data_IF_044161885766
#
_entry.id   IF_044161885766
#
_cell.length_a   1.000
_cell.length_b   1.000
_cell.length_c   1.000
_cell.angle_alpha   90.00
_cell.angle_beta   90.00
_cell.angle_gamma   90.00
#
_symmetry.space_group_name_H-M   'P 1'
#
loop_
_entity.id
_entity.type
_entity.pdbx_description
1 polymer ?
#
# COMPACT_ATOMS: atom_id res chain seq x y z
N UNK A 1 16.69 -0.05 -31.51
CA UNK A 1 17.16 0.49 -29.93
C UNK A 1 18.10 -0.47 -29.58
N UNK A 2 19.49 1.06 -28.33
CA UNK A 2 20.59 0.18 -28.01
C UNK A 2 19.83 -0.20 -26.44
N UNK A 3 20.75 -1.19 -25.93
CA UNK A 3 20.25 -1.86 -25.15
C UNK A 3 20.08 -0.87 -23.13
N UNK A 4 20.57 0.53 -23.40
CA UNK A 4 20.61 1.15 -22.43
C UNK A 4 19.56 2.17 -22.07
N UNK A 5 18.78 1.99 -23.55
CA UNK A 5 17.61 2.85 -23.57
C UNK A 5 15.99 2.25 -23.07
N UNK A 6 16.62 0.56 -23.27
CA UNK A 6 15.43 -0.27 -22.86
C UNK A 6 15.59 -0.31 -20.89
N UNK A 7 16.52 -0.18 -20.43
CA UNK A 7 17.08 -0.06 -19.20
C UNK A 7 16.43 1.36 -18.63
N UNK A 8 16.49 2.18 -19.36
CA UNK A 8 16.10 3.45 -19.23
C UNK A 8 14.91 3.56 -19.01
N UNK A 9 13.70 3.25 -19.87
CA UNK A 9 12.70 3.29 -20.12
C UNK A 9 12.23 2.56 -18.93
N UNK A 10 12.57 1.20 -18.69
CA UNK A 10 11.71 0.12 -17.80
C UNK A 10 12.04 1.08 -16.37
N UNK A 11 13.44 1.25 -15.89
CA UNK A 11 13.49 2.08 -14.88
C UNK A 11 12.43 2.90 -14.93
N UNK A 12 11.79 4.03 -15.90
CA UNK A 12 11.37 5.13 -15.88
C UNK A 12 9.74 4.49 -15.19
N UNK A 13 9.08 3.87 -16.20
CA UNK A 13 8.23 3.16 -16.05
C UNK A 13 7.91 1.95 -14.85
N UNK A 14 8.92 1.61 -14.14
CA UNK A 14 9.21 0.83 -13.20
C UNK A 14 8.74 1.89 -12.22
N UNK A 15 9.27 3.10 -11.33
CA UNK A 15 9.25 4.08 -10.85
C UNK A 15 7.64 4.93 -10.96
N UNK A 16 7.18 4.73 -12.05
CA UNK A 16 5.84 4.97 -12.51
C UNK A 16 4.90 4.34 -11.52
N UNK A 17 5.00 3.28 -12.10
CA UNK A 17 4.62 1.84 -11.58
C UNK A 17 4.34 1.91 -9.43
N UNK A 18 5.19 2.09 -9.38
CA UNK A 18 5.79 2.12 -7.95
C UNK A 18 4.82 3.47 -7.23
N UNK A 19 5.22 4.31 -7.90
CA UNK A 19 4.34 5.57 -7.56
C UNK A 19 2.88 5.85 -7.88
N UNK A 20 2.26 5.18 -8.87
CA UNK A 20 1.17 5.13 -8.40
C UNK A 20 0.79 3.98 -7.24
N UNK A 21 1.23 2.97 -7.41
CA UNK A 21 0.72 2.13 -6.32
C UNK A 21 0.94 2.82 -4.83
N UNK A 22 1.79 3.49 -4.79
CA UNK A 22 2.22 4.28 -3.44
C UNK A 22 1.03 4.98 -2.92
N UNK A 23 0.26 5.81 -3.73
CA UNK A 23 -0.46 6.80 -4.03
C UNK A 23 -2.09 6.36 -3.88
N UNK A 24 -2.61 5.25 -4.37
CA UNK A 24 -3.37 4.10 -4.28
C UNK A 24 -3.42 2.97 -3.63
N UNK A 25 -2.74 2.80 -2.81
CA UNK A 25 -2.31 2.16 -1.17
C UNK A 25 -3.52 2.91 -0.34
N UNK A 26 -4.17 1.73 0.39
CA UNK A 26 -4.82 2.08 1.83
C UNK A 26 -3.93 2.53 2.94
N UNK A 27 -2.80 3.42 2.28
CA UNK A 27 -1.87 3.32 3.77
C UNK A 27 -1.48 4.85 3.88
N UNK A 28 -2.04 5.19 2.21
CA UNK A 28 -1.58 6.45 1.94
C UNK A 28 -2.29 7.81 2.64
N UNK A 29 -2.08 8.53 2.95
CA UNK A 29 -2.65 9.84 3.65
C UNK A 29 -3.81 10.29 2.99
N UNK A 30 -5.08 10.67 3.49
CA UNK A 30 -6.01 11.20 3.26
C UNK A 30 -5.60 13.07 3.20
N UNK A 31 -5.07 13.43 2.00
CA UNK A 31 -5.16 14.78 1.87
C UNK A 31 -6.32 16.07 1.23
N UNK A 32 -6.38 16.94 1.72
CA UNK A 32 -7.50 17.93 1.15
C UNK A 32 -7.10 19.16 1.76
N UNK A 33 -8.10 20.03 1.04
CA UNK A 33 -8.14 21.69 1.41
C UNK A 33 -9.64 21.33 1.74
N UNK A 34 -9.65 22.61 2.72
CA UNK A 34 -10.97 23.22 3.43
C UNK A 34 -11.09 24.72 3.48
N UNK A 35 -11.94 25.70 2.81
CA UNK A 35 -12.05 26.95 3.36
C UNK A 35 -12.30 26.99 5.31
N UNK A 36 -11.89 27.61 6.01
CA UNK A 36 -12.28 27.59 7.40
C UNK A 36 -12.07 29.38 7.90
N UNK A 37 -13.13 29.95 8.21
CA UNK A 37 -12.35 31.06 8.47
C UNK A 37 -12.01 32.27 7.95
N UNK A 38 -11.99 31.78 6.11
CA UNK A 38 -11.70 32.65 5.23
C UNK A 38 -10.09 32.55 4.88
N UNK A 39 -9.86 31.27 6.03
CA UNK A 39 -8.18 31.00 5.28
C UNK A 39 -8.43 29.27 4.53
N UNK A 40 -7.48 28.92 3.60
CA UNK A 40 -7.23 27.74 2.78
C UNK A 40 -6.44 26.94 4.15
N UNK A 41 -6.98 25.68 4.96
CA UNK A 41 -6.57 24.83 5.81
C UNK A 41 -6.71 23.51 4.51
N UNK A 42 -5.16 23.36 4.54
CA UNK A 42 -4.23 22.28 3.95
C UNK A 42 -4.86 20.76 5.21
N UNK A 43 -5.12 19.59 5.06
CA UNK A 43 -5.16 18.87 5.94
C UNK A 43 -5.04 17.48 5.28
N UNK A 44 -3.53 16.65 6.03
CA UNK A 44 -3.69 15.10 5.56
C UNK A 44 -4.22 14.41 7.36
N UNK A 45 -4.66 13.68 6.31
CA UNK A 45 -5.29 12.34 7.63
C UNK A 45 -4.79 10.78 7.53
N UNK A 46 -3.92 10.72 7.87
CA UNK A 46 -3.19 9.38 8.46
C UNK A 46 -4.03 8.11 7.83
N UNK A 47 -3.46 7.41 7.53
CA UNK A 47 -4.86 5.83 7.39
C UNK A 47 -3.90 4.63 7.51
N UNK A 48 -2.52 4.79 8.18
CA UNK A 48 -2.22 3.76 9.22
C UNK A 48 -1.05 4.56 10.53
N UNK A 49 -1.17 3.70 11.26
CA UNK A 49 -0.39 3.81 12.47
C UNK A 49 0.19 2.99 12.67
N UNK A 50 1.56 3.06 13.89
CA UNK A 50 2.10 1.82 14.49
C UNK A 50 1.25 1.67 15.94
N UNK A 51 1.17 0.29 16.44
CA UNK A 51 0.63 -0.34 17.80
C UNK A 51 1.39 0.24 19.17
N UNK A 52 2.30 0.88 18.81
CA UNK A 52 3.29 1.33 20.01
C UNK A 52 2.55 2.71 21.11
N UNK A 53 1.77 3.59 19.95
CA UNK A 53 1.68 4.44 20.59
C UNK A 53 0.34 4.92 20.11
N UNK A 54 -0.14 5.87 20.76
CA UNK A 54 -1.54 6.57 19.98
C UNK A 54 -1.48 6.89 18.77
N UNK A 55 -2.52 7.23 17.96
CA UNK A 55 -2.55 7.52 16.70
C UNK A 55 -2.90 9.20 16.66
N UNK A 56 -1.53 10.08 16.67
CA UNK A 56 -2.22 11.34 16.42
C UNK A 56 -2.88 11.97 14.97
N UNK A 57 -3.81 12.85 15.38
CA UNK A 57 -4.43 13.59 14.12
C UNK A 57 -3.92 15.02 14.28
N UNK A 58 -3.90 15.47 13.10
CA UNK A 58 -2.63 16.92 13.52
C UNK A 58 -3.51 17.62 12.12
N UNK A 59 -4.01 18.23 12.66
CA UNK A 59 -4.27 19.67 11.39
C UNK A 59 -3.88 20.84 11.95
N UNK A 60 -3.25 21.69 10.61
CA UNK A 60 -2.29 22.89 11.09
C UNK A 60 -3.77 23.64 10.83
N UNK A 61 -3.70 25.00 11.46
CA UNK A 61 -4.94 25.77 11.16
C UNK A 61 -4.75 27.43 11.52
N UNK A 62 -3.74 27.49 12.31
CA UNK A 62 -2.99 28.76 12.83
C UNK A 62 -3.73 29.75 13.43
N UNK A 63 -5.54 29.59 13.50
CA UNK A 63 -6.20 30.38 14.11
C UNK A 63 -6.19 29.56 15.24
N UNK A 64 -6.05 30.76 16.92
CA UNK A 64 -6.27 30.02 18.37
C UNK A 64 -7.75 30.05 18.63
N UNK A 65 -8.40 29.89 17.35
CA UNK A 65 -9.79 30.39 18.34
C UNK A 65 -10.72 29.25 17.19
N UNK A 66 -9.50 28.50 16.71
CA UNK A 66 -10.21 27.02 16.41
C UNK A 66 -10.93 25.88 17.19
N UNK A 67 -11.90 25.64 17.01
CA UNK A 67 -12.17 24.17 17.29
C UNK A 67 -12.44 22.88 16.81
N UNK A 68 -11.84 21.71 16.99
CA UNK A 68 -11.79 20.50 16.29
C UNK A 68 -12.01 19.74 16.99
N UNK A 69 -12.99 18.92 16.48
CA UNK A 69 -14.08 17.53 17.19
C UNK A 69 -13.47 16.25 16.04
N UNK A 70 -12.71 15.24 16.83
CA UNK A 70 -12.10 13.98 16.91
C UNK A 70 -13.50 12.69 16.66
N UNK A 71 -14.20 12.77 15.78
CA UNK A 71 -15.41 11.61 15.93
C UNK A 71 -14.49 10.07 15.33
N UNK A 72 -15.02 9.10 16.21
CA UNK A 72 -13.67 7.69 16.04
C UNK A 72 -15.05 6.51 16.47
N UNK A 73 -14.68 4.96 15.94
CA UNK A 73 -15.18 4.11 16.58
C UNK A 73 -14.12 2.86 16.18
N UNK A 74 -14.14 1.66 16.68
CA UNK A 74 -13.04 0.81 16.18
C UNK A 74 -14.43 0.27 14.73
N UNK A 75 -13.39 -0.19 13.81
CA UNK A 75 -13.93 -0.72 12.56
C UNK A 75 -14.25 -1.97 12.76
N UNK A 76 -15.55 -2.20 12.35
CA UNK A 76 -16.46 -3.32 11.97
C UNK A 76 -16.80 -4.26 13.87
N UNK A 77 -17.18 -3.16 14.44
CA UNK A 77 -17.19 -2.88 15.64
C UNK A 77 -19.03 -3.11 16.27
N UNK A 78 -19.33 -3.41 17.45
CA UNK A 78 -20.48 -2.88 17.53
C UNK A 78 -20.50 -1.52 18.41
N UNK A 79 -19.41 -1.09 18.74
CA UNK A 79 -19.13 0.30 19.77
C UNK A 79 -20.04 1.78 19.09
N UNK A 80 -20.33 2.25 20.12
CA UNK A 80 -21.11 3.61 19.41
C UNK A 80 -19.51 4.62 19.45
N UNK A 81 -19.98 5.58 18.57
CA UNK A 81 -19.22 7.04 18.14
C UNK A 81 -18.70 7.67 19.25
N UNK A 82 -17.41 7.81 19.73
CA UNK A 82 -16.74 8.32 20.57
C UNK A 82 -16.33 10.21 19.71
N UNK A 83 -16.80 10.89 20.85
CA UNK A 83 -16.64 12.23 20.43
C UNK A 83 -15.24 12.68 21.38
N UNK A 84 -13.98 13.20 20.83
CA UNK A 84 -13.06 13.70 21.43
C UNK A 84 -13.10 15.17 21.00
N UNK A 85 -12.98 16.31 21.94
CA UNK A 85 -12.22 17.34 21.53
C UNK A 85 -10.64 17.37 21.28
N UNK A 86 -10.75 18.31 19.93
CA UNK A 86 -8.71 18.20 19.75
C UNK A 86 -8.01 19.32 20.70
N UNK A 87 -7.12 19.26 21.39
CA UNK A 87 -6.28 20.29 21.74
C UNK A 87 -5.42 21.35 21.01
N UNK A 88 -6.15 22.54 21.46
CA UNK A 88 -4.79 23.37 20.10
C UNK A 88 -3.51 24.04 20.84
N UNK A 89 -2.54 23.63 19.81
CA UNK A 89 -1.26 23.65 20.52
C UNK A 89 -0.28 24.22 19.33
N UNK A 90 0.76 25.69 19.78
CA UNK A 90 1.23 26.19 18.94
C UNK A 90 0.55 26.05 17.43
N UNK A 91 -0.51 26.57 17.05
CA UNK A 91 -1.15 26.31 15.53
C UNK A 91 -1.51 24.74 14.82
N UNK A 92 -2.04 24.76 15.71
CA UNK A 92 -2.06 22.84 15.41
C UNK A 92 -3.41 22.28 16.31
N UNK A 93 -4.76 21.67 16.05
CA UNK A 93 -5.57 20.94 16.49
C UNK A 93 -4.77 19.93 16.94
N UNK A 94 -4.68 18.98 17.28
CA UNK A 94 -4.33 17.68 17.81
C UNK A 94 -5.28 16.71 18.40
N UNK A 95 -5.41 15.73 17.98
CA UNK A 95 -6.21 14.64 18.25
C UNK A 95 -5.50 13.39 18.28
N UNK A 96 -5.90 12.67 19.36
CA UNK A 96 -5.13 11.07 19.84
C UNK A 96 -6.34 9.96 18.96
N UNK A 97 -6.12 8.60 18.58
CA UNK A 97 -7.06 7.89 18.49
C UNK A 97 -6.33 6.93 19.29
N UNK A 98 -6.81 5.98 20.04
CA UNK A 98 -6.24 5.02 20.77
C UNK A 98 -5.77 3.90 20.25
N UNK A 99 -4.92 2.98 20.86
CA UNK A 99 -4.08 2.05 20.38
C UNK A 99 -5.27 1.34 19.80
N UNK A 100 -4.56 0.42 19.00
CA UNK A 100 -5.53 -1.34 19.07
C UNK A 100 -4.43 -2.08 18.51
N UNK A 101 -4.72 -3.12 18.67
CA UNK A 101 -3.62 -4.51 18.22
C UNK A 101 -3.39 -4.48 16.86
N UNK A 102 -2.43 -4.88 16.00
CA UNK A 102 -1.89 -5.18 14.52
C UNK A 102 -3.33 -5.74 13.73
N UNK A 103 -3.28 -5.00 12.71
CA UNK A 103 -4.41 -5.37 11.99
C UNK A 103 -6.26 -5.00 12.68
N UNK A 104 -5.75 -4.20 13.44
CA UNK A 104 -6.81 -3.44 14.39
C UNK A 104 -7.32 -2.15 13.00
N UNK A 105 -8.40 -1.48 13.44
CA UNK A 105 -8.90 -0.77 12.15
C UNK A 105 -9.79 0.20 12.82
N UNK A 106 -9.35 1.58 13.06
CA UNK A 106 -10.13 2.69 13.26
C UNK A 106 -11.10 3.64 12.14
N UNK A 107 -12.13 3.46 12.37
CA UNK A 107 -12.70 4.32 11.68
C UNK A 107 -13.26 5.85 12.24
N UNK A 108 -12.47 7.11 11.34
CA UNK A 108 -12.81 8.50 11.98
C UNK A 108 -13.15 9.49 11.07
N UNK A 109 -13.71 10.87 11.68
CA UNK A 109 -13.68 11.85 11.14
C UNK A 109 -13.17 13.12 12.16
N UNK A 110 -12.78 13.92 11.76
CA UNK A 110 -12.14 14.95 11.54
C UNK A 110 -13.76 16.54 11.27
N UNK A 111 -13.97 17.26 12.42
CA UNK A 111 -14.82 18.25 12.09
C UNK A 111 -14.17 19.58 12.62
N UNK A 112 -14.52 20.29 12.22
CA UNK A 112 -13.63 21.74 12.13
C UNK A 112 -14.92 22.78 12.83
N UNK A 113 -15.24 23.10 13.69
CA UNK A 113 -16.56 23.78 14.33
C UNK A 113 -15.83 25.19 14.28
N UNK A 114 -16.77 26.26 13.83
CA UNK A 114 -16.79 27.22 13.71
C UNK A 114 -18.09 27.96 13.77
N UNK A 115 -18.67 28.61 15.32
CA UNK A 115 -19.83 28.94 16.16
C UNK A 115 -21.23 28.25 15.13
N UNK A 116 -21.80 28.18 14.38
CA UNK A 116 -22.97 27.58 13.91
C UNK A 116 -22.52 26.97 12.62
N UNK A 117 -21.49 26.86 11.85
CA UNK A 117 -21.39 26.25 10.75
C UNK A 117 -19.94 24.94 11.54
N UNK A 118 -20.41 23.68 10.62
CA UNK A 118 -19.33 22.74 10.97
C UNK A 118 -18.70 22.28 9.49
N UNK A 119 -17.61 21.88 9.48
CA UNK A 119 -16.80 21.48 8.40
C UNK A 119 -16.08 20.11 8.27
N UNK A 120 -16.66 19.56 8.16
CA UNK A 120 -16.38 17.34 7.97
C UNK A 120 -15.10 17.60 7.00
N UNK A 121 -13.90 17.77 7.40
CA UNK A 121 -12.96 17.20 6.82
C UNK A 121 -12.80 16.07 5.96
N UNK A 122 -12.68 15.62 4.49
CA UNK A 122 -13.06 14.99 3.62
C UNK A 122 -14.44 14.59 3.52
N UNK A 123 -14.90 15.90 3.51
CA UNK A 123 -16.63 16.09 3.22
C UNK A 123 -17.25 15.24 1.61
N UNK A 124 -16.41 14.29 1.34
CA UNK A 124 -16.72 13.48 0.03
C UNK A 124 -17.83 12.41 0.51
N UNK A 125 -18.58 12.23 1.99
CA UNK A 125 -19.00 11.41 2.33
C UNK A 125 -17.96 9.72 2.68
N UNK A 126 -17.06 9.95 2.72
CA UNK A 126 -16.48 8.45 3.28
C UNK A 126 -15.21 8.74 4.48
N UNK A 127 -15.85 8.28 5.61
CA UNK A 127 -14.85 8.22 7.00
C UNK A 127 -13.41 7.87 6.61
N UNK A 128 -12.79 8.25 7.45
CA UNK A 128 -11.36 7.67 6.92
C UNK A 128 -11.05 6.51 7.69
N UNK A 129 -10.29 5.27 7.00
CA UNK A 129 -10.22 4.28 7.81
C UNK A 129 -8.55 4.45 7.96
N UNK A 130 -8.13 4.09 9.82
CA UNK A 130 -6.78 3.94 10.06
C UNK A 130 -6.67 2.33 10.29
N UNK A 131 -5.36 2.01 9.90
CA UNK A 131 -4.73 0.64 10.17
C UNK A 131 -3.80 0.63 11.07
N UNK A 132 -3.77 -0.59 12.25
CA UNK A 132 -2.77 -0.83 12.98
C UNK A 132 -1.40 -1.28 12.47
N UNK A 133 -0.65 -1.61 12.44
CA UNK A 133 0.36 -2.51 12.21
C UNK A 133 1.75 -2.29 13.05
N UNK A 134 2.26 -3.30 13.57
CA UNK A 134 3.26 -3.67 14.31
C UNK A 134 4.50 -3.11 13.26
N UNK A 135 5.66 -2.61 14.26
CA UNK A 135 6.67 -2.12 13.35
C UNK A 135 7.68 -2.92 12.97
N UNK A 136 8.05 -3.05 11.19
CA UNK A 136 8.71 -3.36 10.85
C UNK A 136 10.30 -3.04 10.45
N UNK A 137 11.59 -4.07 10.93
CA UNK A 137 13.00 -3.12 11.18
C UNK A 137 13.26 -3.03 9.66
N UNK A 138 13.64 -2.14 9.47
CA UNK A 138 14.39 -1.65 8.52
C UNK A 138 15.09 -2.54 7.90
N UNK A 139 16.31 -3.37 7.95
CA UNK A 139 16.75 -4.30 7.34
C UNK A 139 15.89 -5.19 6.33
N UNK A 140 14.78 -5.15 6.98
CA UNK A 140 13.79 -6.55 6.14
C UNK A 140 13.42 -5.78 5.18
N UNK A 141 12.97 -4.43 6.13
CA UNK A 141 11.78 -3.79 4.85
C UNK A 141 12.57 -2.85 3.38
N UNK A 142 13.52 -2.24 3.87
CA UNK A 142 14.30 -1.92 2.68
C UNK A 142 14.53 -2.79 1.53
N UNK A 143 15.21 -4.26 1.70
CA UNK A 143 15.50 -5.32 0.99
C UNK A 143 14.08 -5.92 0.26
N UNK A 144 13.31 -5.91 0.94
CA UNK A 144 11.64 -6.22 0.24
C UNK A 144 11.27 -5.22 -0.62
N UNK A 145 11.23 -3.74 -0.03
CA UNK A 145 10.71 -2.86 -1.26
C UNK A 145 11.37 -2.72 -2.31
N UNK A 146 12.81 -2.76 -2.40
CA UNK A 146 14.17 -3.15 -3.39
C UNK A 146 13.53 -4.10 -4.35
N UNK A 147 13.63 -5.60 -3.63
CA UNK A 147 13.46 -6.53 -4.57
C UNK A 147 11.54 -6.60 -5.22
N UNK A 148 11.07 -6.10 -4.49
CA UNK A 148 9.66 -5.61 -5.25
C UNK A 148 9.93 -4.56 -6.52
N UNK A 149 10.50 -3.76 -6.30
CA UNK A 149 10.93 -2.74 -7.42
C UNK A 149 11.23 -3.33 -8.40
N UNK A 150 12.39 -3.87 -8.13
CA UNK A 150 13.65 -5.13 -9.37
C UNK A 150 12.67 -5.71 -9.85
N UNK A 151 11.73 -6.83 -9.36
CA UNK A 151 10.59 -7.33 -9.82
C UNK A 151 9.93 -6.44 -11.20
N UNK A 152 9.16 -5.29 -10.97
CA UNK A 152 8.54 -4.24 -11.84
C UNK A 152 9.59 -4.10 -13.04
N UNK A 153 10.77 -3.88 -12.52
CA UNK A 153 11.37 -3.11 -13.46
C UNK A 153 12.35 -4.68 -14.64
N UNK A 154 12.23 -5.37 -14.14
CA UNK A 154 12.70 -6.48 -14.65
C UNK A 154 11.48 -7.42 -15.62
N UNK A 155 10.52 -7.46 -15.09
CA UNK A 155 8.89 -7.60 -15.85
C UNK A 155 8.58 -6.79 -17.20
N UNK A 156 9.25 -5.35 -17.06
CA UNK A 156 8.86 -4.35 -17.84
C UNK A 156 9.86 -4.58 -19.11
N UNK A 157 10.90 -4.50 -18.50
CA UNK A 157 12.28 -4.99 -19.33
C UNK A 157 12.29 -6.06 -20.40
N UNK A 158 11.75 -7.54 -19.81
CA UNK A 158 11.40 -8.65 -20.41
C UNK A 158 10.52 -8.25 -21.52
N UNK A 159 9.40 -7.70 -21.50
CA UNK A 159 8.35 -7.22 -22.75
C UNK A 159 9.23 -6.37 -24.05
N UNK A 160 10.23 -5.57 -23.22
CA UNK A 160 10.81 -4.31 -24.37
C UNK A 160 12.02 -5.73 -24.88
N UNK A 161 12.90 -6.71 -24.32
CA UNK A 161 13.50 -7.26 -24.90
C UNK A 161 13.13 -8.26 -26.20
N UNK A 162 11.60 -8.74 -25.33
CA UNK A 162 10.78 -9.84 -26.63
C UNK A 162 10.69 -8.93 -27.93
N UNK A 163 10.09 -7.64 -28.03
CA UNK A 163 9.71 -6.90 -28.87
C UNK A 163 10.97 -6.23 -29.93
N UNK A 164 12.36 -6.39 -28.97
CA UNK A 164 13.28 -5.99 -29.73
C UNK A 164 14.31 -7.28 -30.14
N UNK A 165 13.98 -8.10 -29.89
CA UNK A 165 14.57 -9.19 -30.20
C UNK A 165 15.82 -9.37 -29.85
N UNK A 166 16.13 -9.49 -28.17
CA UNK A 166 17.47 -9.49 -27.68
C UNK A 166 17.42 -10.64 -26.48
N UNK A 167 17.88 -11.74 -27.09
CA UNK A 167 17.28 -13.15 -26.33
C UNK A 167 18.55 -12.96 -25.35
N UNK A 168 19.78 -13.15 -25.23
CA UNK A 168 20.56 -12.67 -24.21
C UNK A 168 20.12 -11.90 -23.17
N UNK A 169 20.10 -10.92 -23.35
CA UNK A 169 19.69 -9.87 -21.89
C UNK A 169 18.04 -10.24 -21.70
N UNK A 170 16.88 -10.92 -22.34
CA UNK A 170 16.09 -11.86 -22.41
C UNK A 170 15.84 -12.61 -21.05
N UNK A 171 17.13 -13.34 -21.43
CA UNK A 171 16.87 -14.37 -20.63
C UNK A 171 17.73 -14.23 -19.03
N UNK A 172 18.23 -12.90 -18.84
CA UNK A 172 18.70 -12.40 -17.69
C UNK A 172 17.58 -11.73 -16.94
N UNK A 173 16.38 -11.03 -17.61
CA UNK A 173 15.42 -10.26 -17.65
C UNK A 173 14.62 -11.06 -16.91
N UNK A 174 14.38 -12.49 -17.36
CA UNK A 174 13.25 -13.25 -16.92
C UNK A 174 13.27 -13.85 -15.49
N UNK A 175 14.95 -14.14 -15.28
CA UNK A 175 15.65 -15.32 -14.07
C UNK A 175 15.58 -14.06 -13.33
N UNK A 176 15.90 -12.54 -13.60
CA UNK A 176 16.02 -11.19 -12.51
C UNK A 176 14.26 -11.32 -11.72
N UNK A 177 13.20 -11.32 -12.80
CA UNK A 177 11.96 -10.97 -12.40
C UNK A 177 11.52 -11.82 -11.47
N UNK A 178 11.62 -13.67 -11.79
CA UNK A 178 11.80 -14.65 -11.00
C UNK A 178 11.95 -14.16 -9.64
N UNK A 179 13.44 -14.13 -9.66
CA UNK A 179 13.87 -13.99 -8.61
C UNK A 179 13.88 -13.06 -7.78
N UNK A 180 13.37 -12.08 -8.24
CA UNK A 180 13.54 -10.86 -7.55
C UNK A 180 11.58 -10.76 -6.81
N UNK A 181 10.73 -11.31 -7.46
CA UNK A 181 9.40 -12.64 -6.50
C UNK A 181 9.58 -13.36 -5.53
N UNK A 182 10.48 -14.06 -6.06
CA UNK A 182 10.54 -15.13 -5.20
C UNK A 182 11.15 -14.91 -4.05
N UNK A 183 12.21 -14.12 -3.46
CA UNK A 183 13.22 -13.39 -2.71
C UNK A 183 12.20 -12.52 -2.06
N UNK A 184 12.28 -11.17 -2.67
CA UNK A 184 11.01 -10.01 -1.88
C UNK A 184 9.61 -10.36 -1.97
N UNK A 185 8.90 -10.76 -2.63
CA UNK A 185 7.13 -11.03 -2.42
C UNK A 185 6.71 -12.03 -1.81
N UNK A 186 7.70 -13.39 -1.94
CA UNK A 186 7.21 -14.69 -0.88
C UNK A 186 8.04 -15.06 -0.04
N UNK A 187 9.41 -14.69 0.13
CA UNK A 187 10.30 -15.08 1.31
C UNK A 187 10.30 -13.72 2.05
N UNK A 188 10.92 -12.71 1.78
CA UNK A 188 10.63 -11.40 2.75
C UNK A 188 9.13 -10.21 2.74
N UNK A 189 8.10 -10.87 1.84
CA UNK A 189 6.99 -10.13 2.28
C UNK A 189 5.91 -11.06 2.84
N UNK A 190 6.34 -12.41 3.23
CA UNK A 190 5.74 -13.48 4.29
C UNK A 190 6.80 -12.92 5.44
N UNK A 191 7.82 -12.20 5.99
CA UNK A 191 8.35 -11.90 7.25
C UNK A 191 8.16 -10.92 7.32
N UNK A 192 7.84 -10.05 6.55
CA UNK A 192 7.00 -8.38 6.83
C UNK A 192 6.00 -8.88 7.10
N UNK A 193 4.98 -9.31 6.56
CA UNK A 193 3.83 -10.13 6.81
C UNK A 193 3.70 -10.62 8.51
N UNK A 194 4.49 -11.04 8.70
CA UNK A 194 5.22 -11.61 10.26
C UNK A 194 5.20 -10.50 11.22
N UNK A 195 5.65 -9.35 10.89
CA UNK A 195 6.61 -8.37 11.73
C UNK A 195 5.04 -7.55 11.68
N UNK A 196 4.57 -7.18 10.92
CA UNK A 196 3.60 -6.26 10.97
C UNK A 196 1.81 -6.57 11.21
N UNK A 197 1.82 -7.86 11.33
CA UNK A 197 0.24 -8.56 11.54
C UNK A 197 0.26 -10.04 12.22
N UNK A 198 1.87 -10.59 13.02
CA UNK A 198 1.75 -11.85 13.32
C UNK A 198 1.65 -13.30 12.31
N UNK A 199 1.39 -12.81 11.24
CA UNK A 199 1.50 -14.38 10.10
C UNK A 199 1.92 -13.68 9.58
N UNK A 200 2.77 -14.92 8.90
CA UNK A 200 3.83 -15.47 7.70
C UNK A 200 3.07 -15.36 5.98
N UNK A 201 1.80 -15.81 6.10
CA UNK A 201 1.09 -16.15 5.14
C UNK A 201 -0.85 -15.73 5.08
N UNK A 202 -1.04 -14.88 4.24
CA UNK A 202 -2.90 -14.91 4.71
C UNK A 202 -3.39 -14.94 3.47
N UNK A 203 -2.62 -14.95 2.32
CA UNK A 203 -3.23 -15.55 1.34
C UNK A 203 -3.77 -16.80 0.55
N UNK A 204 -4.62 -17.16 -0.53
CA UNK A 204 -4.46 -18.25 -0.74
C UNK A 204 -3.74 -19.66 -0.89
N UNK A 205 -3.70 -20.83 -0.59
CA UNK A 205 -5.51 -21.69 -0.44
C UNK A 205 -5.45 -21.21 1.18
N UNK A 206 -4.50 -20.72 1.87
CA UNK A 206 -4.69 -20.63 3.21
C UNK A 206 -5.95 -19.62 3.73
N UNK A 207 -5.90 -18.36 3.19
CA UNK A 207 -6.53 -17.43 3.62
C UNK A 207 -7.09 -16.69 2.14
N UNK A 208 -7.49 -15.00 2.81
CA UNK A 208 -8.62 -14.33 1.64
C UNK A 208 -7.14 -13.17 1.28
N UNK A 209 -5.88 -13.34 2.03
CA UNK A 209 -5.25 -11.45 1.65
C UNK A 209 -4.74 -11.96 0.10
N UNK A 210 -5.95 -11.04 -0.59
CA UNK A 210 -5.39 -10.48 -2.18
C UNK A 210 -4.05 -10.06 -2.11
N UNK A 211 -2.96 -9.58 -1.46
CA UNK A 211 -1.67 -8.97 -1.52
C UNK A 211 -0.40 -10.59 -1.57
N UNK A 212 -1.16 -11.36 -0.85
CA UNK A 212 -0.47 -12.66 -0.71
C UNK A 212 -0.62 -13.43 -2.22
N UNK A 213 -2.20 -13.71 -2.48
CA UNK A 213 -2.75 -13.99 -3.63
C UNK A 213 -2.45 -13.57 -4.79
N UNK A 214 -1.99 -12.62 -4.91
CA UNK A 214 -1.75 -11.63 -6.42
C UNK A 214 -0.27 -12.46 -6.51
N UNK A 215 1.02 -12.01 -5.21
CA UNK A 215 2.30 -12.08 -5.62
C UNK A 215 2.30 -13.77 -5.96
N UNK A 216 1.81 -14.68 -5.15
CA UNK A 216 2.10 -16.10 -6.01
C UNK A 216 1.71 -16.58 -7.49
N UNK A 217 0.32 -15.83 -7.88
CA UNK A 217 -0.29 -16.16 -9.47
C UNK A 217 0.84 -15.27 -10.15
N UNK A 218 1.57 -14.64 -9.97
CA UNK A 218 2.59 -13.89 -10.43
C UNK A 218 4.04 -14.86 -10.76
N UNK A 219 4.35 -15.21 -9.53
CA UNK A 219 5.28 -16.51 -9.62
C UNK A 219 4.86 -17.65 -10.46
N UNK A 220 3.93 -18.17 -10.33
CA UNK A 220 3.63 -19.34 -10.89
C UNK A 220 3.56 -19.16 -12.36
N UNK A 221 3.09 -17.89 -13.29
CA UNK A 221 3.41 -17.06 -13.84
C UNK A 221 5.13 -16.86 -14.80
N UNK A 222 5.57 -16.68 -14.16
CA UNK A 222 7.20 -16.93 -14.00
C UNK A 222 7.82 -18.21 -13.95
N UNK A 223 7.34 -19.35 -13.44
CA UNK A 223 8.21 -20.58 -13.19
C UNK A 223 7.19 -21.11 -14.33
N UNK A 224 6.27 -21.05 -15.24
CA UNK A 224 5.47 -21.32 -16.32
C UNK A 224 6.63 -20.87 -17.67
N UNK A 225 6.71 -19.39 -17.69
CA UNK A 225 7.19 -18.90 -18.70
C UNK A 225 9.24 -19.39 -18.75
N UNK A 226 9.71 -19.44 -17.75
CA UNK A 226 10.82 -20.05 -17.33
C UNK A 226 11.11 -21.75 -17.77
N UNK A 227 9.89 -22.33 -17.57
CA UNK A 227 9.98 -23.50 -18.56
C UNK A 227 9.53 -23.88 -19.61
N UNK A 228 8.89 -23.25 -20.21
CA UNK A 228 8.59 -22.70 -21.46
C UNK A 228 10.22 -22.88 -22.21
N UNK A 229 10.46 -21.38 -21.43
CA UNK A 229 11.72 -20.30 -21.96
C UNK A 229 13.26 -22.22 -22.54
N UNK A 230 12.72 -23.06 -21.33
CA UNK A 230 13.71 -24.28 -21.61
C UNK A 230 13.61 -25.78 -22.26
N UNK A 231 12.26 -25.74 -22.27
CA UNK A 231 12.03 -26.92 -22.74
C UNK A 231 10.80 -26.89 -24.34
N UNK A 232 10.31 -25.44 -24.54
CA UNK A 232 9.52 -25.40 -26.04
C UNK A 232 10.43 -23.74 -26.42
N UNK A 233 11.03 -24.09 -27.46
CA UNK A 233 12.01 -22.76 -28.34
C UNK A 233 10.60 -22.11 -28.53
N UNK A 234 9.63 -22.95 -29.45
CA UNK A 234 8.70 -22.09 -30.73
C UNK A 234 7.87 -20.99 -30.27
N UNK A 235 7.43 -20.80 -28.63
CA UNK A 235 6.86 -20.13 -28.51
C UNK A 235 6.76 -19.34 -26.46
N UNK A 236 8.22 -19.48 -26.58
CA UNK A 236 8.62 -19.03 -25.01
C UNK A 236 8.65 -17.54 -24.46
N UNK A 237 8.56 -16.89 -26.18
CA UNK A 237 8.76 -15.67 -25.76
C UNK A 237 6.42 -14.76 -25.55
N UNK A 238 5.95 -15.70 -25.85
CA UNK A 238 4.82 -15.68 -25.79
C UNK A 238 4.44 -15.50 -24.07
N UNK A 239 4.73 -16.60 -23.85
CA UNK A 239 4.49 -17.14 -22.23
C UNK A 239 5.23 -15.57 -21.01
N UNK A 240 6.66 -15.55 -21.78
CA UNK A 240 7.08 -14.28 -21.38
C UNK A 240 6.74 -12.68 -21.24
N UNK A 241 6.01 -12.73 -22.51
CA UNK A 241 4.90 -11.57 -22.37
C UNK A 241 3.93 -11.35 -21.62
N UNK A 242 3.19 -12.92 -21.31
CA UNK A 242 1.86 -13.17 -20.44
C UNK A 242 2.38 -12.96 -19.34
N UNK A 243 3.23 -13.51 -18.59
CA UNK A 243 3.53 -13.30 -17.40
C UNK A 243 4.20 -12.05 -16.67
N UNK A 244 4.54 -11.35 -17.78
CA UNK A 244 5.45 -9.88 -17.32
C UNK A 244 4.19 -8.80 -17.65
N UNK A 245 2.55 -9.49 -18.05
CA UNK A 245 1.52 -8.58 -18.45
C UNK A 245 0.77 -8.69 -16.93
N UNK A 246 0.54 -10.24 -16.43
CA UNK A 246 0.35 -10.63 -15.61
C UNK A 246 0.90 -9.71 -14.36
N UNK A 247 2.03 -10.07 -14.61
CA UNK A 247 2.46 -9.07 -13.18
C UNK A 247 2.31 -7.90 -13.32
N UNK A 248 2.48 -7.07 -14.08
CA UNK A 248 2.22 -5.38 -14.53
C UNK A 248 0.65 -5.38 -14.06
N UNK A 249 -0.08 -5.74 -14.40
CA UNK A 249 -2.06 -5.69 -14.42
C UNK A 249 -1.68 -5.97 -12.52
N UNK A 250 -1.47 -7.10 -11.96
CA UNK A 250 -1.26 -7.09 -10.81
C UNK A 250 -0.87 -6.16 -9.80
N UNK A 251 0.05 -5.38 -10.76
CA UNK A 251 0.67 -4.12 -9.43
C UNK A 251 -0.33 -3.14 -10.34
N UNK A 252 -1.06 -2.80 -10.82
CA UNK A 252 -2.36 -2.07 -10.92
C UNK A 252 -3.23 -2.07 -9.89
N UNK A 253 -3.24 -2.97 -9.21
CA UNK A 253 -4.61 -3.10 -8.30
C UNK A 253 -4.14 -3.23 -6.90
N UNK A 254 -4.65 -1.84 -6.19
CA UNK A 254 -3.56 -1.36 -5.27
C UNK A 254 -3.64 -2.42 -3.79
N UNK A 255 -2.47 -2.51 -3.53
CA UNK A 255 -2.09 -3.33 -2.57
C UNK A 255 -2.95 -3.38 -0.95
N UNK A 256 -3.30 -4.52 -0.84
CA UNK A 256 -3.56 -4.62 0.81
C UNK A 256 -5.54 -4.09 0.87
N UNK A 257 -5.61 -4.00 -0.22
CA UNK A 257 -7.42 -4.05 -0.37
C UNK A 257 -8.43 -4.75 0.72
N UNK A 258 -7.54 -6.30 0.60
CA UNK A 258 -8.43 -6.88 1.56
C UNK A 258 -7.08 -7.81 2.60
N UNK A 259 -6.41 -7.29 2.72
CA UNK A 259 -4.89 -7.18 3.74
C UNK A 259 -5.71 -7.53 4.70
N UNK A 260 -4.58 -8.06 6.20
CA UNK A 260 -5.41 -8.99 7.34
C UNK A 260 -6.48 -7.82 8.27
N UNK A 261 -7.63 -8.53 8.85
CA UNK A 261 -8.29 -7.28 9.51
C UNK A 261 -8.60 -7.97 10.11
N UNK A 262 -8.95 -7.52 11.75
CA UNK A 262 -9.49 -7.84 12.89
C UNK A 262 -11.04 -7.43 12.64
N UNK A 263 -12.49 -8.49 12.77
CA UNK A 263 -13.36 -8.00 13.10
C UNK A 263 -13.59 -8.49 14.80
N UNK A 264 -14.09 -6.98 15.00
CA UNK A 264 -14.25 -7.02 16.49
C UNK A 264 -15.95 -7.47 17.08
N UNK A 265 -16.50 -7.47 15.93
CA UNK A 265 -17.95 -8.29 16.03
C UNK A 265 -17.87 -10.00 16.59
N UNK A 266 -16.66 -10.75 16.11
CA UNK A 266 -16.28 -11.87 16.08
C UNK A 266 -15.63 -12.36 17.94
N UNK A 267 -15.05 -11.42 17.72
CA UNK A 267 -14.03 -11.32 19.28
C UNK A 267 -14.19 -11.26 20.40
N UNK A 268 -15.71 -10.17 20.30
CA UNK A 268 -16.35 -9.55 21.62
C UNK A 268 -17.67 -10.32 21.87
#
# INVERSE_FOLDING_TARGET
MRNWIIYIISIILACAIAYFQRITGPTYPVSGKVYYKGNEIKYELPRSAETKNNAEIVIEVGDTTANGLLIYKRFKSNDDWQLQTMKYENGKLIGSLPQLPAAGKMIYEVVLKDHDKQIILNNKGKHVILRYKDPVPAYVLIPHVLLMFLSIFFAIGSIFFVIFNRDKQLHNFVYGAFISILLGGMILGAIVQKYAFGAFWTGWPVGNDLTDTKTLISLIFWIIAIWQMKKNKAHYKTWIIVAAAIQILIYFIPHSLLGSELDFTEIE
#
